data_IF_594439081725
#
_entry.id   IF_594439081725
#
_cell.length_a   1.000
_cell.length_b   1.000
_cell.length_c   1.000
_cell.angle_alpha   90.00
_cell.angle_beta   90.00
_cell.angle_gamma   90.00
#
_symmetry.space_group_name_H-M   'P 1'
#
loop_
_entity.id
_entity.type
_entity.pdbx_description
1 polymer ?
#
# COMPACT_ATOMS: atom_id res chain seq x y z
N UNK A 1 -38.77 -16.65 5.84
CA UNK A 1 -37.52 -16.04 5.17
C UNK A 1 -38.00 -15.94 3.67
N UNK A 2 -38.48 -15.09 3.48
CA UNK A 2 -39.15 -14.48 1.75
C UNK A 2 -38.06 -14.86 1.08
N UNK A 3 -38.29 -14.91 -0.20
CA UNK A 3 -37.01 -14.79 -1.50
C UNK A 3 -36.73 -13.56 -1.33
N UNK A 4 -37.06 -12.40 -1.14
CA UNK A 4 -36.56 -10.88 -1.17
C UNK A 4 -35.67 -10.92 0.21
N UNK A 5 -36.05 -11.26 1.35
CA UNK A 5 -34.97 -11.03 2.81
C UNK A 5 -33.87 -12.34 1.89
N UNK A 6 -33.91 -13.00 1.66
CA UNK A 6 -32.77 -14.23 0.84
C UNK A 6 -32.02 -13.21 -0.30
N UNK A 7 -32.29 -12.71 -0.86
CA UNK A 7 -31.67 -11.84 -1.69
C UNK A 7 -31.15 -10.69 -1.31
N UNK A 8 -31.68 -9.62 -0.49
CA UNK A 8 -31.14 -8.70 0.21
C UNK A 8 -29.75 -9.27 1.22
N UNK A 9 -30.08 -10.25 1.81
CA UNK A 9 -28.99 -11.42 2.85
C UNK A 9 -27.56 -11.56 1.71
N UNK A 10 -27.84 -11.58 0.59
CA UNK A 10 -27.07 -12.35 -0.53
C UNK A 10 -26.03 -11.38 -0.79
N UNK A 11 -26.73 -10.03 -1.63
CA UNK A 11 -26.05 -9.10 -1.75
C UNK A 11 -25.60 -8.02 -0.53
N UNK A 12 -25.84 -8.32 0.26
CA UNK A 12 -25.27 -7.57 1.71
C UNK A 12 -23.83 -8.77 2.69
N UNK A 13 -23.76 -9.92 1.76
CA UNK A 13 -22.75 -10.68 2.05
C UNK A 13 -21.56 -10.71 0.66
N UNK A 14 -21.91 -10.26 -0.54
CA UNK A 14 -20.86 -10.11 -1.45
C UNK A 14 -20.45 -8.62 -1.55
N UNK A 15 -21.51 -7.78 -0.71
CA UNK A 15 -20.84 -6.71 -0.56
C UNK A 15 -19.31 -6.07 0.82
N UNK A 16 -20.01 -6.98 1.83
CA UNK A 16 -18.93 -7.35 2.67
C UNK A 16 -17.41 -7.80 2.48
N UNK A 17 -17.60 -9.22 1.28
CA UNK A 17 -16.49 -10.10 0.79
C UNK A 17 -15.58 -9.09 -0.20
N UNK A 18 -16.41 -7.82 -0.94
CA UNK A 18 -15.30 -6.79 -1.92
C UNK A 18 -14.73 -5.90 -0.61
N UNK A 19 -15.55 -5.26 0.03
CA UNK A 19 -15.06 -4.81 1.46
C UNK A 19 -13.84 -5.12 1.98
N UNK A 20 -13.68 -6.69 2.59
CA UNK A 20 -13.08 -7.42 3.08
C UNK A 20 -11.62 -7.30 2.21
N UNK A 21 -12.16 -7.89 0.97
CA UNK A 21 -10.91 -8.08 0.28
C UNK A 21 -10.31 -6.66 -0.26
N UNK A 22 -10.57 -5.48 -0.50
CA UNK A 22 -10.36 -3.94 -0.66
C UNK A 22 -9.13 -3.90 0.44
N UNK A 23 -9.79 -4.16 2.05
CA UNK A 23 -8.90 -3.52 3.41
C UNK A 23 -7.72 -5.10 3.06
N UNK A 24 -7.87 -5.76 2.80
CA UNK A 24 -6.66 -7.42 2.99
C UNK A 24 -5.99 -7.08 1.60
N UNK A 25 -6.25 -6.70 0.40
CA UNK A 25 -5.50 -6.54 -0.62
C UNK A 25 -4.26 -4.89 -0.51
N UNK A 26 -3.76 -5.27 0.43
CA UNK A 26 -2.52 -4.72 0.43
C UNK A 26 -1.29 -5.07 -0.22
N UNK A 27 -1.46 -4.57 -1.18
CA UNK A 27 -0.12 -4.87 -2.47
C UNK A 27 0.66 -4.35 -2.60
N UNK A 28 2.08 -4.88 -2.25
CA UNK A 28 3.56 -4.87 -2.22
C UNK A 28 3.92 -3.62 -3.58
N UNK A 29 3.02 -4.00 -4.60
CA UNK A 29 3.37 -2.71 -5.52
C UNK A 29 2.63 -0.74 -5.16
N UNK A 30 1.62 -0.95 -4.07
CA UNK A 30 1.53 0.53 -3.08
C UNK A 30 2.60 0.71 -2.35
N UNK A 31 3.41 -0.33 -2.10
CA UNK A 31 4.83 0.24 -1.21
C UNK A 31 5.92 0.16 -1.61
N UNK A 32 6.12 -0.03 -3.05
CA UNK A 32 7.19 -0.16 -3.99
C UNK A 32 7.34 1.54 -4.90
N UNK A 33 5.78 1.53 -5.07
CA UNK A 33 5.37 3.16 -5.53
C UNK A 33 5.78 4.45 -4.32
N UNK A 34 5.62 3.66 -3.09
CA UNK A 34 6.01 5.31 -2.26
C UNK A 34 7.26 4.89 -2.18
N UNK A 35 8.31 3.46 -1.82
CA UNK A 35 9.66 4.26 -1.91
C UNK A 35 10.45 4.80 -3.29
N UNK A 36 9.56 4.35 -4.69
CA UNK A 36 10.18 5.42 -5.67
C UNK A 36 10.04 6.82 -5.41
N UNK A 37 8.58 7.21 -4.86
CA UNK A 37 8.39 8.48 -4.63
C UNK A 37 9.26 9.10 -3.54
N UNK A 38 10.10 8.27 -3.07
CA UNK A 38 10.50 8.90 -1.71
C UNK A 38 12.33 8.74 -2.07
N UNK A 39 12.40 7.60 -2.81
CA UNK A 39 13.95 7.97 -3.74
C UNK A 39 14.01 9.35 -4.19
N UNK A 40 13.25 8.82 -5.18
CA UNK A 40 12.88 10.68 -6.03
C UNK A 40 13.12 12.03 -5.55
N UNK A 41 12.54 11.96 -4.10
CA UNK A 41 12.39 12.98 -3.00
C UNK A 41 14.21 13.45 -2.77
N UNK A 42 14.73 12.21 -2.29
CA UNK A 42 15.92 11.86 -1.61
C UNK A 42 16.87 12.53 -2.80
N UNK A 43 16.73 12.15 -3.83
CA UNK A 43 17.96 12.73 -5.19
C UNK A 43 17.57 13.97 -5.42
N UNK A 44 16.44 14.29 -5.16
CA UNK A 44 15.98 15.82 -5.68
C UNK A 44 16.54 16.89 -4.62
N UNK A 45 16.55 16.40 -3.47
CA UNK A 45 17.22 16.98 -2.28
C UNK A 45 19.00 16.89 -1.91
N UNK A 46 19.20 15.82 -2.55
CA UNK A 46 20.71 15.98 -2.55
C UNK A 46 21.48 16.42 -3.91
N UNK A 47 20.29 16.52 -5.07
CA UNK A 47 20.89 17.91 -6.40
C UNK A 47 21.09 19.16 -5.51
N UNK A 48 20.00 19.36 -4.98
CA UNK A 48 20.04 20.69 -4.39
C UNK A 48 21.21 21.02 -3.13
N UNK A 49 21.58 20.25 -2.55
CA UNK A 49 22.64 20.10 -1.38
C UNK A 49 22.47 20.38 -0.17
N UNK A 50 20.81 19.88 0.24
CA UNK A 50 20.36 19.73 1.45
C UNK A 50 20.18 18.22 1.68
N UNK A 51 21.36 17.84 2.01
CA UNK A 51 21.65 16.61 2.40
C UNK A 51 21.23 15.77 3.59
N UNK A 52 20.81 16.45 4.37
CA UNK A 52 20.20 15.94 5.70
C UNK A 52 18.51 15.19 5.22
N UNK A 53 17.90 16.12 4.12
CA UNK A 53 16.77 16.02 4.14
C UNK A 53 16.48 14.97 2.60
N UNK A 54 17.61 14.70 2.15
CA UNK A 54 17.94 13.83 1.27
C UNK A 54 18.13 12.12 1.74
N UNK A 55 19.23 12.27 3.17
CA UNK A 55 19.39 11.29 4.16
C UNK A 55 17.99 10.60 4.23
N UNK A 56 17.25 11.62 4.90
CA UNK A 56 15.82 11.31 5.79
C UNK A 56 15.11 10.40 4.98
N UNK A 57 14.75 10.96 2.95
CA UNK A 57 13.90 10.69 2.16
C UNK A 57 14.38 8.92 1.37
N UNK A 58 15.75 9.18 1.78
CA UNK A 58 16.03 7.65 1.26
C UNK A 58 16.30 6.64 2.38
N UNK A 59 15.88 6.86 3.76
CA UNK A 59 16.15 6.22 4.81
C UNK A 59 14.37 5.99 4.86
N UNK A 60 13.68 6.45 4.52
CA UNK A 60 11.79 6.32 4.03
C UNK A 60 11.87 5.52 3.29
N UNK A 61 12.58 5.69 2.01
CA UNK A 61 12.17 4.73 0.74
C UNK A 61 12.30 3.52 1.18
N UNK A 62 13.82 3.18 1.96
CA UNK A 62 14.59 1.71 2.17
C UNK A 62 12.90 1.05 3.15
N UNK A 63 12.43 2.11 3.71
CA UNK A 63 12.14 1.17 4.90
C UNK A 63 10.41 1.22 4.05
N UNK A 64 10.21 1.52 2.83
CA UNK A 64 8.68 1.07 2.02
C UNK A 64 9.41 0.13 1.30
N UNK A 65 10.77 -0.09 1.08
CA UNK A 65 11.00 -1.65 0.14
C UNK A 65 11.13 -2.56 1.09
N UNK A 66 11.69 -2.50 1.82
CA UNK A 66 11.72 -3.87 3.32
C UNK A 66 10.06 -4.30 3.47
N UNK A 67 9.31 -3.32 3.48
CA UNK A 67 7.68 -3.59 3.33
C UNK A 67 7.02 -4.40 2.57
N UNK A 68 7.27 -3.73 1.38
CA UNK A 68 6.61 -4.36 0.43
C UNK A 68 7.83 -6.01 -0.23
N UNK A 69 9.35 -6.35 -0.13
CA UNK A 69 9.22 -6.89 0.50
C UNK A 69 8.98 -8.27 1.22
N UNK A 70 8.73 -7.75 2.50
CA UNK A 70 7.55 -8.28 3.26
C UNK A 70 6.15 -9.08 2.82
N UNK A 71 5.58 -8.27 2.38
CA UNK A 71 4.41 -8.54 1.34
C UNK A 71 4.12 -9.53 0.55
N UNK A 72 5.52 -9.71 -0.47
CA UNK A 72 5.55 -10.25 -1.29
C UNK A 72 6.00 -11.52 -0.90
N UNK A 73 6.92 -11.99 0.44
CA UNK A 73 7.29 -13.08 1.32
C UNK A 73 6.15 -13.29 2.07
N UNK A 74 5.06 -13.10 2.49
CA UNK A 74 3.98 -13.72 3.08
C UNK A 74 3.28 -13.74 2.37
N UNK A 75 3.09 -13.90 0.97
CA UNK A 75 2.10 -14.86 -0.39
C UNK A 75 2.71 -15.64 -0.37
#
# INVERSE_FOLDING_TARGET
>A
MDVKEIIILLVVIIAVIIILYSLFHKSAKKYYKKAEICHKKGAYYHDIGEEDLAKDYYTESEFFRKKAEEMENVV
#
